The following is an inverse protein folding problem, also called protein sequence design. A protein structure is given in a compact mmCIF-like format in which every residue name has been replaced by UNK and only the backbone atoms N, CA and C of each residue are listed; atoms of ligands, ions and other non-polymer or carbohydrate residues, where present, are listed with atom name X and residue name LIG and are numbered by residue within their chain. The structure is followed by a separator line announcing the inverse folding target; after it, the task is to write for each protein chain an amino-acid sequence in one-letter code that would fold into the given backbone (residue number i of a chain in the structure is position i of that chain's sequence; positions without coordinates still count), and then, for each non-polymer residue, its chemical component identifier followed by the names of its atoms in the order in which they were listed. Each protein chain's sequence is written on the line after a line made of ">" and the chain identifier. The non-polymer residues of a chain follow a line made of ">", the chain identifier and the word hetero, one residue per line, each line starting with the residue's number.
data_IF_381273139534
#
_entry.id   IF_381273139534
#
_cell.length_a   1.000
_cell.length_b   1.000
_cell.length_c   1.000
_cell.angle_alpha   90.00
_cell.angle_beta   90.00
_cell.angle_gamma   90.00
#
_symmetry.space_group_name_H-M   'P 1'
#
loop_
_entity.id
_entity.type
_entity.pdbx_description
1 polymer ?
#
# COMPACT_ATOMS: atom_id res chain seq x y z
N UNK A 1 -23.85 -6.73 -5.47
CA UNK A 1 -23.45 -7.40 -6.03
C UNK A 1 -21.85 -7.30 -5.11
N UNK A 2 -21.39 -8.19 -5.89
CA UNK A 2 -20.04 -8.66 -5.54
C UNK A 2 -18.91 -7.58 -6.06
N UNK A 3 -19.61 -6.80 -6.79
CA UNK A 3 -18.87 -5.34 -7.41
C UNK A 3 -18.76 -4.59 -6.57
N UNK A 4 -19.68 -4.75 -5.31
CA UNK A 4 -19.25 -3.68 -4.63
C UNK A 4 -18.06 -4.18 -3.58
N UNK A 5 -17.43 -5.23 -3.38
CA UNK A 5 -15.88 -5.49 -2.80
C UNK A 5 -15.37 -5.38 -4.28
N UNK A 6 -15.36 -6.02 -5.13
CA UNK A 6 -13.78 -5.69 -5.84
C UNK A 6 -14.13 -4.44 -6.44
N UNK A 7 -14.97 -3.40 -6.90
CA UNK A 7 -15.19 -2.35 -7.03
C UNK A 7 -14.77 -1.11 -6.22
N UNK A 8 -14.49 -1.59 -4.90
CA UNK A 8 -13.69 -0.85 -3.99
C UNK A 8 -12.49 -0.37 -4.63
N UNK A 9 -12.48 1.48 -4.27
CA UNK A 9 -10.72 1.54 -4.44
C UNK A 9 -10.96 3.07 -3.55
N UNK A 10 -9.80 3.49 -3.49
CA UNK A 10 -9.58 4.13 -2.56
C UNK A 10 -10.34 5.67 -3.39
N UNK A 11 -10.69 6.77 -2.34
CA UNK A 11 -11.36 7.55 -3.40
C UNK A 11 -9.96 8.56 -3.90
N UNK A 12 -8.66 8.63 -3.33
CA UNK A 12 -7.85 9.09 -3.29
C UNK A 12 -6.77 7.91 -3.88
N UNK A 13 -6.57 7.97 -5.21
CA UNK A 13 -5.72 6.82 -5.37
C UNK A 13 -4.39 7.16 -5.07
N UNK A 14 -4.13 8.55 -5.32
CA UNK A 14 -2.66 8.43 -5.08
C UNK A 14 -1.94 8.73 -3.38
N UNK A 15 -3.14 8.74 -2.46
CA UNK A 15 -3.00 8.81 -1.19
C UNK A 15 -3.07 7.03 -0.68
N UNK A 16 -2.41 6.86 0.42
CA UNK A 16 -2.25 5.50 1.15
C UNK A 16 -2.72 5.50 2.53
N UNK A 17 -3.85 5.43 2.57
CA UNK A 17 -5.21 5.56 4.11
C UNK A 17 -4.99 4.54 4.91
N UNK A 18 -3.80 4.38 6.09
CA UNK A 18 -3.98 3.08 6.63
C UNK A 18 -5.00 3.38 7.87
N UNK A 19 -5.64 4.76 8.09
CA UNK A 19 -6.64 4.35 8.82
C UNK A 19 -7.51 4.04 8.80
N UNK A 20 -8.08 3.60 7.49
CA UNK A 20 -9.22 2.88 7.08
C UNK A 20 -9.18 0.96 6.59
N UNK A 21 -10.04 0.64 7.58
CA UNK A 21 -9.32 -1.31 7.38
C UNK A 21 -9.24 -1.26 5.73
N UNK A 22 -10.44 -1.37 5.18
CA UNK A 22 -10.68 -1.47 3.64
C UNK A 22 -9.97 -1.07 2.54
N UNK A 23 -9.12 0.15 2.98
CA UNK A 23 -7.77 0.75 2.22
C UNK A 23 -6.78 0.13 2.84
N UNK A 24 -6.65 -0.69 4.17
CA UNK A 24 -5.32 -0.74 4.44
C UNK A 24 -5.14 -1.73 3.92
N UNK A 25 -6.44 -2.99 3.79
CA UNK A 25 -6.26 -4.11 2.84
C UNK A 25 -5.86 -4.04 1.46
N UNK A 26 -6.62 -3.06 0.69
CA UNK A 26 -6.45 -2.89 -0.37
C UNK A 26 -5.00 -2.78 -0.78
N UNK A 27 -4.60 -1.72 0.02
CA UNK A 27 -2.90 -1.46 -0.44
C UNK A 27 -2.22 -2.72 -0.13
N UNK A 28 -2.40 -3.43 0.98
CA UNK A 28 -1.96 -4.90 0.95
C UNK A 28 -1.61 -6.00 0.03
N UNK A 29 -2.96 -5.97 -0.46
CA UNK A 29 -2.68 -6.75 -1.57
C UNK A 29 -2.07 -6.05 -2.84
N UNK A 30 -2.23 -4.93 -3.00
CA UNK A 30 -1.60 -4.24 -4.14
C UNK A 30 -0.19 -4.46 -4.19
N UNK A 31 0.52 -3.94 -2.93
CA UNK A 31 2.45 -3.79 -2.41
C UNK A 31 2.52 -5.24 -2.23
N UNK A 32 1.87 -5.57 -1.75
CA UNK A 32 2.08 -7.68 -1.18
C UNK A 32 2.83 -7.29 -0.66
N UNK A 33 2.14 -6.48 0.68
CA UNK A 33 2.84 -6.75 1.74
C UNK A 33 2.05 -6.84 3.22
N UNK A 34 2.69 -6.98 4.45
CA UNK A 34 2.15 -6.77 5.51
C UNK A 34 1.51 -5.88 5.87
N UNK A 35 0.57 -5.65 7.23
CA UNK A 35 0.24 -4.39 7.74
C UNK A 35 1.06 -3.66 8.29
N UNK A 36 2.18 -4.32 9.13
CA UNK A 36 3.52 -3.80 9.52
C UNK A 36 4.12 -3.03 8.45
N UNK A 37 4.75 -3.82 7.54
CA UNK A 37 5.03 -3.14 6.59
C UNK A 37 4.42 -1.71 5.72
N UNK A 38 3.56 -2.24 5.76
CA UNK A 38 2.65 -0.32 5.26
C UNK A 38 2.75 0.57 5.98
N UNK A 39 2.80 0.34 7.52
CA UNK A 39 2.30 1.09 8.18
C UNK A 39 4.25 1.99 8.34
N UNK A 40 5.03 0.87 8.35
CA UNK A 40 6.20 1.25 8.44
C UNK A 40 6.33 2.66 6.96
N UNK A 41 6.19 1.79 5.62
CA UNK A 41 6.57 2.63 4.95
C UNK A 41 5.37 3.81 4.59
N UNK A 42 4.68 3.96 5.25
CA UNK A 42 3.73 5.23 5.10
C UNK A 42 4.61 5.78 6.56
N UNK A 43 4.31 5.56 7.17
CA UNK A 43 5.65 6.36 8.83
C UNK A 43 7.13 6.85 7.93
N UNK A 44 7.90 5.99 7.39
CA UNK A 44 9.32 6.61 6.46
C UNK A 44 8.62 7.52 5.85
N UNK A 45 8.10 7.56 4.41
CA UNK A 45 8.00 8.42 3.49
C UNK A 45 6.59 9.39 3.51
N UNK A 46 5.89 8.66 3.92
CA UNK A 46 4.36 9.51 3.79
C UNK A 46 3.49 8.81 3.23
N UNK A 47 2.09 9.55 3.49
CA UNK A 47 1.23 8.21 2.69
C UNK A 47 1.13 8.70 1.26
N UNK A 48 1.92 8.97 0.35
CA UNK A 48 1.57 8.93 -1.34
C UNK A 48 2.48 8.06 -1.64
N UNK A 49 0.97 7.30 -2.51
CA UNK A 49 1.26 5.88 -3.01
C UNK A 49 2.81 5.96 -3.87
N UNK A 50 2.98 6.74 -4.56
CA UNK A 50 3.85 6.37 -5.75
C UNK A 50 5.63 6.49 -4.15
N UNK A 51 5.04 7.03 -3.40
CA UNK A 51 6.61 7.36 -2.61
C UNK A 51 6.56 5.87 -1.75
N UNK A 52 5.20 5.38 -1.24
CA UNK A 52 5.47 4.35 -0.63
C UNK A 52 5.62 3.35 -1.89
N UNK A 53 5.43 3.50 -2.73
CA UNK A 53 5.42 1.86 -3.66
C UNK A 53 7.12 1.92 -4.20
N UNK A 54 7.84 3.68 -4.25
CA UNK A 54 9.62 3.35 -4.41
C UNK A 54 10.05 2.70 -3.25
N UNK A 55 9.55 3.14 -2.01
CA UNK A 55 9.78 2.42 -0.67
C UNK A 55 10.09 1.26 -0.64
N UNK A 56 9.11 0.29 -1.00
CA UNK A 56 8.75 -0.94 -1.56
C UNK A 56 9.80 -1.32 -2.22
N UNK A 57 9.69 -0.68 -4.07
CA UNK A 57 10.66 -0.77 -4.71
C UNK A 57 12.12 -1.52 -3.92
N UNK A 58 12.42 -0.37 -3.32
CA UNK A 58 13.90 0.08 -2.85
C UNK A 58 14.68 -1.12 -1.70
N UNK A 59 12.88 -1.38 -0.97
CA UNK A 59 13.61 -2.16 0.30
C UNK A 59 13.35 -3.74 0.07
N UNK A 60 12.44 -3.89 -0.92
CA UNK A 60 12.03 -5.29 -1.51
C UNK A 60 12.86 -5.53 -2.63
N UNK A 61 12.72 -4.59 -3.22
CA UNK A 61 13.65 -5.01 -4.65
C UNK A 61 14.69 -5.30 -4.76
N UNK A 62 15.91 -4.89 -3.76
CA UNK A 62 17.08 -5.03 -3.68
C UNK A 62 16.91 -6.33 -3.18
N UNK A 63 16.32 -6.99 -2.35
CA UNK A 63 16.50 -8.78 -2.37
C UNK A 63 16.55 -9.09 -3.50
N UNK A 64 15.76 -8.92 -4.55
CA UNK A 64 15.85 -9.79 -5.50
C UNK A 64 17.36 -9.41 -6.40
N UNK A 65 18.12 -9.03 -6.20
CA UNK A 65 18.89 -8.29 -7.22
C UNK A 65 20.18 -9.38 -6.71
N UNK A 66 20.45 -9.62 -5.57
CA UNK A 66 21.25 -10.64 -4.78
C UNK A 66 20.94 -12.28 -5.44
#
# INVERSE_FOLDING_TARGET
>A
MVDIVSGRVPAEPGKVDVSQIWELEYWMGVFAVSEEQLRDAVAAVGSGSEDVKAYFAKTLGDRSTT
#
